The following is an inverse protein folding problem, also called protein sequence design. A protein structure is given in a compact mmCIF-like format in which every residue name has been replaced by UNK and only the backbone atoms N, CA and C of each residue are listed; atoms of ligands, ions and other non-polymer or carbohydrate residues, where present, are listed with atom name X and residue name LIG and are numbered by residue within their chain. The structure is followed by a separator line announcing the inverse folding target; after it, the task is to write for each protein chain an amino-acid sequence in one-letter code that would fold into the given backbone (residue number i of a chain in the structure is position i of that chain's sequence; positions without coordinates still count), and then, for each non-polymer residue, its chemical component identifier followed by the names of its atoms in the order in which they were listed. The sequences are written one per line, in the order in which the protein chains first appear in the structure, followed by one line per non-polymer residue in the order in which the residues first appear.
data_IF_432344877285
#
_entry.id   IF_432344877285
#
_cell.length_a   1.000
_cell.length_b   1.000
_cell.length_c   1.000
_cell.angle_alpha   90.00
_cell.angle_beta   90.00
_cell.angle_gamma   90.00
#
_symmetry.space_group_name_H-M   'P 1'
#
loop_
_entity.id
_entity.type
_entity.pdbx_description
1 polymer ?
#
# COMPACT_ATOMS: atom_id res chain seq x y z
N UNK A 1 -3.76 0.56 -30.40
CA UNK A 1 -3.89 1.66 -29.55
C UNK A 1 -3.49 3.43 -30.43
N UNK A 2 -4.93 3.77 -30.90
CA UNK A 2 -5.42 4.95 -31.37
C UNK A 2 -5.87 5.91 -30.50
N UNK A 3 -5.76 5.53 -29.25
CA UNK A 3 -6.48 6.61 -28.58
C UNK A 3 -6.45 8.10 -28.35
N UNK A 4 -5.66 8.61 -28.97
CA UNK A 4 -4.68 9.83 -28.73
C UNK A 4 -4.95 11.24 -29.96
N UNK A 5 -5.90 10.25 -31.47
CA UNK A 5 -5.78 11.35 -32.27
C UNK A 5 -7.29 11.27 -32.61
N UNK A 6 -8.25 10.92 -31.94
CA UNK A 6 -9.62 11.19 -32.05
C UNK A 6 -9.54 12.69 -32.14
N UNK A 7 -11.06 13.22 -32.79
CA UNK A 7 -11.37 14.44 -32.85
C UNK A 7 -12.37 14.53 -31.60
N UNK A 8 -12.70 15.93 -30.81
CA UNK A 8 -13.27 16.19 -30.17
C UNK A 8 -14.45 15.52 -30.02
N UNK A 9 -15.01 14.95 -31.12
CA UNK A 9 -16.61 14.69 -31.67
C UNK A 9 -16.35 13.26 -31.91
N UNK A 10 -15.40 12.68 -31.60
CA UNK A 10 -15.34 11.20 -31.88
C UNK A 10 -14.85 11.00 -33.17
N UNK A 11 -14.81 11.87 -34.59
CA UNK A 11 -14.70 11.24 -35.73
C UNK A 11 -13.24 10.55 -35.83
N UNK A 12 -13.42 9.54 -36.52
CA UNK A 12 -11.92 9.01 -37.10
C UNK A 12 -11.50 10.14 -37.48
N UNK A 13 -9.94 10.11 -37.54
CA UNK A 13 -9.07 10.99 -38.17
C UNK A 13 -8.62 10.01 -39.56
N UNK A 14 -9.26 10.81 -40.58
CA UNK A 14 -9.20 9.52 -42.14
C UNK A 14 -7.89 9.68 -42.56
N UNK A 15 -7.06 10.61 -41.88
CA UNK A 15 -5.32 10.53 -42.33
C UNK A 15 -4.38 10.93 -41.33
N UNK A 16 -4.09 9.71 -40.21
CA UNK A 16 -2.95 10.13 -39.38
C UNK A 16 -2.30 11.60 -39.88
N UNK A 17 -1.48 12.54 -39.17
CA UNK A 17 -0.52 13.63 -39.69
C UNK A 17 0.86 12.99 -39.90
N UNK A 18 1.20 13.46 -41.54
CA UNK A 18 1.98 12.54 -42.32
C UNK A 18 3.52 12.23 -41.54
N UNK A 19 3.93 13.05 -39.99
CA UNK A 19 4.44 12.98 -39.75
C UNK A 19 4.63 11.78 -38.27
N UNK A 20 3.36 11.67 -37.95
CA UNK A 20 3.32 10.46 -37.37
C UNK A 20 3.83 9.07 -37.56
N UNK A 21 4.89 8.59 -36.57
CA UNK A 21 5.68 7.55 -36.57
C UNK A 21 7.12 7.60 -37.44
N UNK A 22 6.96 8.73 -37.74
CA UNK A 22 8.62 9.31 -38.50
C UNK A 22 9.60 9.55 -37.32
N UNK A 23 10.71 9.59 -37.32
CA UNK A 23 11.61 9.65 -36.82
C UNK A 23 12.90 10.41 -37.97
N UNK A 24 12.94 11.57 -37.14
CA UNK A 24 14.27 12.67 -37.68
C UNK A 24 15.01 12.19 -38.12
N UNK A 25 15.49 12.38 -39.16
CA UNK A 25 17.33 11.77 -39.31
C UNK A 25 18.08 12.09 -38.29
N UNK A 26 19.24 11.32 -37.92
CA UNK A 26 20.15 11.93 -37.06
C UNK A 26 20.73 13.03 -37.39
N UNK A 27 20.93 13.78 -38.52
CA UNK A 27 21.23 14.78 -38.58
C UNK A 27 20.71 16.11 -38.30
N UNK A 28 19.23 15.97 -38.68
CA UNK A 28 18.73 16.92 -38.33
C UNK A 28 18.29 16.72 -36.65
N UNK A 29 18.69 15.77 -36.23
CA UNK A 29 18.33 15.43 -34.29
C UNK A 29 19.81 16.84 -33.97
N UNK A 30 20.77 16.15 -34.74
CA UNK A 30 22.04 16.74 -34.13
C UNK A 30 22.17 18.35 -34.38
N UNK A 31 21.73 18.54 -35.72
CA UNK A 31 21.15 20.24 -35.99
C UNK A 31 20.41 20.77 -34.91
N UNK A 32 19.49 20.37 -34.61
CA UNK A 32 18.28 20.65 -33.54
C UNK A 32 19.50 20.85 -31.92
N UNK A 33 20.13 19.64 -31.65
CA UNK A 33 20.86 19.49 -30.53
C UNK A 33 21.90 20.82 -30.34
N UNK A 34 22.48 21.06 -31.57
CA UNK A 34 23.55 22.10 -31.80
C UNK A 34 22.62 23.72 -31.29
N UNK A 35 21.60 23.80 -31.76
CA UNK A 35 21.17 25.22 -32.10
C UNK A 35 20.19 25.57 -30.39
N UNK A 36 19.91 24.09 -29.64
CA UNK A 36 19.21 24.02 -28.05
C UNK A 36 20.37 24.45 -27.63
N UNK A 37 21.40 24.15 -27.73
CA UNK A 37 22.77 23.76 -26.79
C UNK A 37 23.11 25.54 -26.45
N UNK A 38 22.94 25.79 -24.49
CA UNK A 38 23.20 26.65 -24.01
C UNK A 38 21.78 27.75 -23.86
N UNK A 39 21.05 27.55 -24.53
CA UNK A 39 19.78 28.38 -24.62
C UNK A 39 18.63 27.34 -23.26
N UNK A 40 18.96 28.14 -22.02
CA UNK A 40 18.29 27.85 -20.75
C UNK A 40 17.06 29.23 -20.72
N UNK A 41 15.96 28.50 -21.10
CA UNK A 41 14.77 29.08 -20.96
C UNK A 41 14.80 30.37 -19.42
N UNK A 42 14.15 31.20 -19.32
CA UNK A 42 14.26 32.18 -18.29
C UNK A 42 13.78 31.49 -16.76
N UNK A 43 14.56 31.05 -15.83
CA UNK A 43 13.66 30.43 -14.80
C UNK A 43 12.07 31.32 -14.50
N UNK A 44 11.21 30.59 -14.11
CA UNK A 44 10.20 30.73 -13.21
C UNK A 44 10.11 32.20 -12.51
N UNK A 45 10.08 33.28 -12.32
CA UNK A 45 9.72 34.50 -11.31
C UNK A 45 9.35 33.49 -9.90
N UNK A 46 9.85 33.84 -8.92
CA UNK A 46 9.41 33.50 -7.42
C UNK A 46 8.04 33.33 -6.95
N UNK A 47 7.74 34.74 -7.38
CA UNK A 47 6.06 35.09 -7.36
C UNK A 47 5.04 34.20 -8.55
N UNK A 48 5.92 33.93 -9.22
CA UNK A 48 4.69 33.14 -10.64
C UNK A 48 4.67 31.44 -10.07
N UNK A 49 5.58 31.36 -9.26
CA UNK A 49 6.16 29.95 -8.98
C UNK A 49 4.80 29.65 -7.81
N UNK A 50 5.16 30.52 -6.91
CA UNK A 50 4.08 30.46 -5.52
C UNK A 50 2.61 30.84 -5.78
N UNK A 51 2.19 31.64 -7.05
CA UNK A 51 1.09 31.87 -7.56
C UNK A 51 0.26 30.40 -8.31
N UNK A 52 1.32 29.61 -9.32
CA UNK A 52 1.02 28.67 -9.40
C UNK A 52 0.68 27.11 -8.48
N UNK A 53 2.10 27.15 -7.66
CA UNK A 53 1.58 26.46 -6.54
C UNK A 53 0.48 26.37 -5.63
N UNK A 54 -0.26 27.99 -5.35
CA UNK A 54 -1.45 27.72 -4.64
C UNK A 54 -2.68 27.27 -5.51
N UNK A 55 -2.72 28.02 -6.86
CA UNK A 55 -3.64 27.49 -7.86
C UNK A 55 -3.80 25.57 -7.76
N UNK A 56 -2.58 25.25 -8.21
CA UNK A 56 -1.92 23.81 -7.74
C UNK A 56 -3.09 23.14 -7.00
N UNK A 57 -2.58 23.74 -5.66
CA UNK A 57 -3.07 22.51 -4.40
C UNK A 57 -4.59 23.00 -4.18
N UNK A 58 -5.46 24.69 -4.31
CA UNK A 58 -6.73 24.87 -4.86
C UNK A 58 -7.20 23.36 -5.99
N UNK A 59 -7.27 23.30 -7.05
CA UNK A 59 -7.37 22.31 -8.13
C UNK A 59 -7.14 21.50 -7.50
N UNK A 60 -5.89 20.43 -6.98
CA UNK A 60 -6.04 19.02 -6.36
C UNK A 60 -6.89 18.96 -5.45
N UNK A 61 -7.56 19.73 -4.24
CA UNK A 61 -8.19 19.71 -3.44
C UNK A 61 -9.44 19.46 -3.68
N UNK A 62 -10.32 20.08 -4.99
CA UNK A 62 -11.28 20.18 -5.86
C UNK A 62 -11.48 18.90 -6.17
N UNK A 63 -10.45 18.65 -7.22
CA UNK A 63 -10.49 17.00 -7.81
C UNK A 63 -10.58 15.99 -6.78
N UNK A 64 -10.36 16.07 -6.21
CA UNK A 64 -10.25 14.64 -4.91
C UNK A 64 -11.38 15.16 -4.07
N UNK A 65 -11.97 16.61 -3.93
CA UNK A 65 -13.54 16.43 -3.59
C UNK A 65 -14.41 15.32 -4.23
N UNK A 66 -14.20 15.36 -5.40
CA UNK A 66 -15.05 15.12 -6.41
C UNK A 66 -15.04 13.23 -6.17
N UNK A 67 -16.33 12.86 -6.08
CA UNK A 67 -16.47 11.25 -6.01
C UNK A 67 -16.17 10.64 -6.77
N UNK A 68 -16.44 10.91 -8.26
CA UNK A 68 -16.51 10.35 -9.32
C UNK A 68 -15.01 10.40 -9.88
N UNK A 69 -14.16 11.37 -9.69
CA UNK A 69 -13.19 11.78 -9.93
C UNK A 69 -12.04 10.40 -9.22
N UNK A 70 -12.68 10.40 -8.20
CA UNK A 70 -11.57 9.84 -6.95
C UNK A 70 -11.98 8.41 -7.54
N UNK A 71 -12.90 8.22 -7.59
CA UNK A 71 -13.50 6.18 -8.36
C UNK A 71 -12.88 5.84 -9.86
N UNK A 72 -12.95 6.74 -10.47
CA UNK A 72 -12.35 7.05 -11.87
C UNK A 72 -10.44 6.57 -11.46
N UNK A 73 -9.91 7.39 -10.79
CA UNK A 73 -8.89 7.78 -10.47
C UNK A 73 -7.80 6.33 -10.10
N UNK A 74 -9.07 5.56 -8.75
CA UNK A 74 -8.80 4.14 -8.34
C UNK A 74 -9.03 2.95 -9.57
N UNK A 75 -10.22 2.88 -10.19
CA UNK A 75 -9.81 2.04 -11.33
C UNK A 75 -8.99 1.81 -12.30
N UNK A 76 -8.60 3.05 -12.64
CA UNK A 76 -7.64 3.40 -13.75
C UNK A 76 -6.57 2.59 -12.80
N UNK A 77 -6.10 2.78 -11.67
CA UNK A 77 -4.70 2.32 -11.47
C UNK A 77 -4.69 0.92 -10.57
N UNK A 78 -5.99 0.78 -10.47
CA UNK A 78 -5.74 -0.77 -9.52
C UNK A 78 -5.21 -1.86 -10.34
N UNK A 79 -4.71 -2.48 -9.42
CA UNK A 79 -3.65 -3.76 -10.30
C UNK A 79 -2.15 -3.56 -11.21
N UNK A 80 -2.36 -2.27 -12.01
CA UNK A 80 -1.61 -1.81 -12.77
C UNK A 80 -0.01 -1.92 -13.08
N UNK A 81 0.07 -1.78 -11.48
CA UNK A 81 2.06 -1.93 -11.23
C UNK A 81 1.99 -2.39 -10.12
N UNK A 82 1.17 -3.14 -10.27
CA UNK A 82 1.41 -4.24 -8.91
C UNK A 82 1.40 -5.30 -8.58
N UNK A 83 2.02 -6.24 -7.77
CA UNK A 83 2.64 -7.70 -7.74
C UNK A 83 3.36 -8.10 -8.90
N UNK A 84 3.21 -8.78 -9.79
CA UNK A 84 4.01 -9.54 -11.17
C UNK A 84 3.63 -8.24 -12.38
N UNK A 85 2.51 -7.66 -12.56
CA UNK A 85 2.51 -6.12 -13.49
C UNK A 85 3.38 -5.21 -12.99
N UNK A 86 4.26 -5.02 -11.69
CA UNK A 86 5.48 -4.28 -11.33
C UNK A 86 6.52 -4.34 -12.37
N UNK A 87 7.32 -3.77 -12.89
CA UNK A 87 8.53 -3.82 -13.60
C UNK A 87 9.61 -4.22 -12.56
N UNK A 88 9.71 -3.98 -11.27
CA UNK A 88 10.83 -4.34 -10.27
C UNK A 88 10.03 -5.61 -9.39
N UNK A 89 8.96 -6.19 -9.57
CA UNK A 89 8.37 -7.43 -8.92
C UNK A 89 9.28 -8.64 -8.73
N UNK A 90 9.77 -9.26 -8.06
CA UNK A 90 10.34 -10.33 -7.70
C UNK A 90 10.00 -11.46 -7.11
N UNK A 91 8.58 -11.09 -6.83
CA UNK A 91 7.88 -12.54 -5.95
C UNK A 91 8.12 -12.95 -4.56
N UNK A 92 9.40 -12.50 -4.07
CA UNK A 92 10.34 -12.98 -3.34
C UNK A 92 9.66 -12.52 -1.50
N UNK A 93 8.39 -11.88 -1.42
CA UNK A 93 8.10 -10.93 -0.30
C UNK A 93 6.92 -12.58 0.84
N UNK A 94 7.73 -12.60 1.34
CA UNK A 94 7.18 -13.41 2.68
C UNK A 94 5.68 -13.53 2.71
N UNK A 95 5.11 -14.67 2.88
CA UNK A 95 3.69 -14.72 3.19
C UNK A 95 3.03 -13.40 4.19
N UNK A 96 4.05 -14.24 5.59
CA UNK A 96 3.83 -13.48 7.00
C UNK A 96 3.96 -11.62 6.88
N UNK A 97 4.87 -10.94 5.14
CA UNK A 97 4.55 -9.95 5.14
C UNK A 97 3.41 -9.26 4.28
N UNK A 98 2.62 -10.02 3.60
CA UNK A 98 1.68 -10.43 2.76
C UNK A 98 0.69 -9.89 3.09
N UNK A 99 0.38 -10.86 4.20
CA UNK A 99 -0.74 -10.94 5.14
C UNK A 99 -0.76 -9.98 5.80
N UNK A 100 0.28 -9.40 6.69
CA UNK A 100 0.17 -8.14 7.90
C UNK A 100 -0.01 -6.72 6.79
N UNK A 101 0.53 -7.08 5.77
CA UNK A 101 0.37 -5.64 5.26
C UNK A 101 -0.91 -4.71 4.40
N UNK A 102 -1.65 -5.63 4.32
CA UNK A 102 -3.21 -5.74 3.82
C UNK A 102 -4.14 -5.59 4.32
N UNK A 103 -5.35 -4.87 3.78
CA UNK A 103 -6.28 -3.76 4.64
C UNK A 103 -7.19 -5.01 5.06
N UNK A 104 -7.39 -6.41 5.01
CA UNK A 104 -7.65 -7.40 5.73
C UNK A 104 -7.01 -7.82 7.27
N UNK A 105 -5.34 -7.54 7.49
CA UNK A 105 -4.88 -7.12 8.56
C UNK A 105 -5.34 -6.00 8.60
N UNK A 106 -5.71 -4.94 8.70
CA UNK A 106 -6.06 -3.66 9.37
C UNK A 106 -7.41 -3.74 9.47
N UNK A 107 -8.34 -4.17 8.90
CA UNK A 107 -9.55 -4.80 9.33
C UNK A 107 -9.79 -5.11 10.86
N UNK A 108 -8.80 -7.01 10.45
CA UNK A 108 -8.92 -7.64 11.67
C UNK A 108 -8.38 -7.19 12.85
N UNK A 109 -6.97 -6.06 13.06
CA UNK A 109 -6.47 -5.46 13.84
C UNK A 109 -7.41 -4.58 14.82
N UNK A 110 -8.03 -3.91 13.99
CA UNK A 110 -9.34 -2.66 14.09
C UNK A 110 -10.32 -3.28 15.04
N UNK A 111 -10.83 -4.73 14.60
CA UNK A 111 -12.01 -5.33 15.49
C UNK A 111 -11.35 -6.17 16.40
N UNK A 112 -10.19 -6.10 16.68
CA UNK A 112 -9.79 -7.47 17.93
C UNK A 112 -9.33 -6.28 18.63
N UNK A 113 -9.15 -5.01 18.18
CA UNK A 113 -8.69 -3.78 19.31
C UNK A 113 -9.90 -3.52 19.75
N UNK A 114 -10.84 -3.12 19.18
CA UNK A 114 -12.54 -2.52 19.40
C UNK A 114 -12.86 -3.84 20.22
N UNK A 115 -13.18 -4.77 19.73
CA UNK A 115 -13.58 -6.31 21.15
C UNK A 115 -12.76 -6.35 22.53
N UNK A 116 -11.46 -5.74 22.56
CA UNK A 116 -11.16 -5.64 23.32
C UNK A 116 -11.03 -4.02 24.46
N UNK A 117 -11.69 -3.44 23.84
CA UNK A 117 -12.11 -1.84 24.52
C UNK A 117 -10.70 -1.12 23.99
N UNK A 118 -10.01 -1.27 23.22
CA UNK A 118 -8.49 -0.73 23.48
C UNK A 118 -7.61 -0.56 24.29
N UNK A 119 -7.59 -1.76 25.20
CA UNK A 119 -6.97 -2.20 26.61
C UNK A 119 -5.70 -3.46 26.24
N UNK A 120 -4.95 -3.70 26.95
CA UNK A 120 -4.15 -5.14 27.23
C UNK A 120 -5.00 -5.68 27.92
N UNK A 121 -4.94 -6.85 27.44
CA UNK A 121 -5.80 -8.12 27.91
C UNK A 121 -5.32 -8.73 28.88
N UNK A 122 -3.84 -8.35 29.48
CA UNK A 122 -3.47 -8.69 30.57
C UNK A 122 -3.71 -7.97 32.43
N UNK A 123 -4.86 -9.14 32.63
CA UNK A 123 -5.00 -8.49 34.01
C UNK A 123 -3.96 -7.76 34.86
N UNK A 124 -3.08 -8.21 35.02
CA UNK A 124 -1.77 -7.44 36.25
C UNK A 124 -0.82 -7.52 34.78
N UNK A 125 -1.20 -6.35 33.59
CA UNK A 125 0.35 -6.01 33.16
C UNK A 125 0.80 -5.25 33.61
N UNK A 126 2.66 -5.46 33.64
CA UNK A 126 3.46 -5.00 34.58
C UNK A 126 4.15 -3.94 33.80
N UNK A 127 4.16 -3.53 32.70
CA UNK A 127 3.92 -2.45 31.55
C UNK A 127 3.17 -1.41 31.80
N UNK A 128 2.03 -1.92 31.41
CA UNK A 128 0.89 -0.83 30.98
C UNK A 128 -0.28 -0.48 32.30
N UNK A 129 -0.20 -1.61 33.42
CA UNK A 129 -1.21 -1.20 33.91
C UNK A 129 -2.70 -1.38 33.99
N UNK A 130 -2.75 -1.70 32.83
CA UNK A 130 -4.27 -1.42 31.47
C UNK A 130 -4.69 -0.46 31.66
N UNK A 131 -3.72 0.62 31.59
CA UNK A 131 -4.02 2.37 31.17
C UNK A 131 -4.31 2.15 29.81
N UNK A 132 -5.55 3.06 29.03
CA UNK A 132 -5.76 3.10 28.11
C UNK A 132 -4.85 4.31 27.18
N UNK A 133 -4.76 4.19 26.42
CA UNK A 133 -4.06 5.05 25.49
C UNK A 133 -2.64 4.42 25.18
N UNK A 134 -2.41 3.59 25.67
CA UNK A 134 -0.72 2.59 25.36
C UNK A 134 -0.77 2.32 24.12
N UNK A 135 0.51 1.94 23.59
CA UNK A 135 0.41 1.37 21.84
C UNK A 135 0.12 -0.02 22.38
N UNK A 136 -0.37 -0.47 21.05
CA UNK A 136 -1.42 -1.80 21.39
C UNK A 136 -0.70 -2.66 20.08
N UNK A 137 -1.05 -3.91 20.19
CA UNK A 137 -0.56 -4.80 19.38
C UNK A 137 -1.00 -6.01 19.42
N UNK A 138 -1.43 -6.64 18.55
CA UNK A 138 -2.51 -7.71 18.15
C UNK A 138 -1.28 -8.59 17.98
N UNK A 139 -1.78 -10.00 19.16
CA UNK A 139 -1.23 -11.37 19.10
C UNK A 139 -2.00 -11.82 18.40
N UNK A 140 -1.35 -13.02 17.61
CA UNK A 140 -2.47 -14.15 17.16
C UNK A 140 -2.08 -15.57 18.50
N UNK A 141 -3.19 -15.74 19.04
CA UNK A 141 -2.95 -16.71 20.16
C UNK A 141 -2.77 -18.58 19.14
N UNK A 142 -3.10 -18.69 18.00
CA UNK A 142 -2.73 -19.76 17.45
C UNK A 142 -1.33 -19.28 16.44
N UNK A 143 -0.41 -19.25 16.29
CA UNK A 143 0.50 -19.27 15.17
C UNK A 143 -0.27 -18.84 13.50
N UNK A 144 0.70 -18.12 13.15
CA UNK A 144 0.25 -17.95 11.69
C UNK A 144 0.96 -18.80 10.71
N UNK A 145 2.18 -19.49 11.15
CA UNK A 145 2.66 -20.51 10.46
C UNK A 145 2.27 -21.86 10.31
N UNK A 146 1.49 -22.40 11.76
CA UNK A 146 0.60 -23.58 12.20
C UNK A 146 -0.80 -23.26 11.79
N UNK A 147 -1.54 -22.11 11.09
CA UNK A 147 -2.88 -22.14 10.93
C UNK A 147 -3.25 -20.97 10.32
N UNK A 148 -2.80 -20.54 9.20
CA UNK A 148 -2.61 -19.79 8.45
C UNK A 148 -4.45 -19.81 7.94
N UNK A 149 -5.67 -20.06 8.12
CA UNK A 149 -6.52 -20.18 7.94
C UNK A 149 -7.21 -18.85 9.07
N UNK A 150 -6.77 -19.45 10.38
CA UNK A 150 -6.95 -18.53 11.58
C UNK A 150 -6.74 -17.16 11.43
N UNK A 151 -5.92 -16.65 10.49
CA UNK A 151 -5.10 -15.12 10.29
C UNK A 151 -5.78 -14.24 10.95
N UNK A 152 -7.26 -14.14 10.38
CA UNK A 152 -8.40 -13.11 10.18
C UNK A 152 -9.48 -13.49 11.52
N UNK A 153 -9.22 -14.58 11.75
CA UNK A 153 -10.17 -15.12 13.37
C UNK A 153 -9.79 -14.24 13.97
N UNK A 154 -11.39 -13.12 14.47
CA UNK A 154 -11.37 -12.32 15.57
C UNK A 154 -10.87 -13.06 16.95
N UNK A 155 -11.42 -14.03 17.49
CA UNK A 155 -11.25 -15.05 18.37
C UNK A 155 -9.39 -15.68 18.28
N UNK A 156 -8.94 -15.71 17.25
CA UNK A 156 -7.68 -15.62 17.53
C UNK A 156 -6.93 -14.79 17.61
N UNK A 157 -7.57 -13.90 17.57
CA UNK A 157 -6.28 -12.32 18.07
C UNK A 157 -6.61 -11.78 19.44
N UNK A 158 -5.99 -11.37 20.16
CA UNK A 158 -5.73 -10.63 21.59
C UNK A 158 -5.09 -9.70 21.51
N UNK A 159 -5.12 -8.65 22.55
CA UNK A 159 -4.87 -7.04 22.32
C UNK A 159 -3.39 -6.87 23.69
N UNK A 160 -2.69 -6.96 23.16
CA UNK A 160 -1.62 -6.43 24.37
C UNK A 160 -1.09 -5.36 24.22
N UNK A 161 -0.66 -4.83 25.50
CA UNK A 161 0.43 -3.30 24.93
C UNK A 161 1.95 -3.58 24.40
N UNK A 162 2.31 -2.89 23.91
CA UNK A 162 3.68 -3.65 23.10
C UNK A 162 4.83 -3.53 23.45
N UNK A 163 4.95 -3.24 25.23
CA UNK A 163 6.19 -3.94 25.85
C UNK A 163 5.56 -5.53 26.28
N UNK A 164 4.70 -5.94 26.37
CA UNK A 164 4.43 -7.35 26.99
C UNK A 164 4.15 -7.94 26.17
N UNK A 165 3.63 -7.60 24.81
CA UNK A 165 3.94 -8.49 23.59
C UNK A 165 5.36 -9.13 23.24
N UNK A 166 6.17 -7.62 23.46
CA UNK A 166 7.51 -8.47 23.10
C UNK A 166 8.39 -8.80 24.30
N UNK A 167 7.97 -8.91 25.40
CA UNK A 167 8.45 -9.06 26.67
C UNK A 167 8.59 -10.53 27.42
N UNK A 168 6.88 -10.74 27.18
CA UNK A 168 6.51 -11.73 27.88
C UNK A 168 6.73 -13.45 27.26
N UNK A 169 7.24 -13.11 26.23
CA UNK A 169 7.80 -14.75 25.81
C UNK A 169 6.44 -15.32 24.84
N UNK A 170 5.96 -14.24 24.59
CA UNK A 170 4.53 -14.75 23.70
C UNK A 170 4.72 -15.59 22.51
N UNK A 171 5.86 -15.21 22.00
CA UNK A 171 6.28 -15.64 20.89
C UNK A 171 6.80 -16.65 21.10
N UNK A 172 6.54 -17.95 21.31
CA UNK A 172 6.92 -19.61 21.52
C UNK A 172 7.69 -20.03 20.21
N UNK A 173 8.25 -20.73 20.25
CA UNK A 173 9.05 -21.49 19.17
C UNK A 173 8.19 -22.57 18.11
N UNK A 174 7.89 -22.69 17.44
CA UNK A 174 7.02 -23.43 16.32
C UNK A 174 7.12 -25.15 17.34
N UNK A 175 8.29 -25.11 17.09
CA UNK A 175 8.78 -26.79 18.05
C UNK A 175 8.12 -27.01 19.63
N UNK A 176 8.42 -26.22 20.18
CA UNK A 176 7.23 -26.10 21.61
C UNK A 176 5.54 -26.38 21.51
N UNK A 177 4.97 -25.48 20.21
CA UNK A 177 3.47 -25.82 20.25
C UNK A 177 3.26 -27.09 19.40
N UNK A 178 4.41 -27.77 18.34
CA UNK A 178 3.96 -28.90 17.97
C UNK A 178 4.01 -29.89 18.98
N UNK A 179 4.89 -29.58 19.74
CA UNK A 179 5.28 -30.59 21.08
C UNK A 179 3.99 -30.82 21.59
N UNK A 180 3.48 -29.98 22.18
CA UNK A 180 1.93 -29.73 22.94
C UNK A 180 1.36 -30.88 22.26
N UNK A 181 1.21 -30.32 20.94
CA UNK A 181 0.27 -30.78 19.85
C UNK A 181 0.23 -32.40 19.60
N UNK A 182 1.44 -33.13 19.46
CA UNK A 182 1.33 -34.39 19.36
C UNK A 182 1.08 -34.94 20.56
N UNK A 183 1.02 -34.37 21.91
CA UNK A 183 1.19 -34.91 23.40
C UNK A 183 -0.22 -34.55 23.53
N UNK A 184 -0.79 -34.11 23.32
CA UNK A 184 -2.87 -33.42 23.14
C UNK A 184 -3.42 -34.88 22.58
N UNK A 185 -2.74 -35.25 21.19
CA UNK A 185 -3.30 -35.98 20.17
C UNK A 185 -2.93 -37.26 20.81
N UNK A 186 -1.84 -37.76 21.81
CA UNK A 186 -1.59 -38.89 22.43
C UNK A 186 -2.89 -39.54 23.07
N UNK A 187 -3.08 -38.35 24.24
CA UNK A 187 -4.41 -37.95 25.23
C UNK A 187 -5.18 -38.64 25.27
N UNK A 188 -5.81 -37.97 23.65
CA UNK A 188 -7.05 -38.34 23.06
C UNK A 188 -6.99 -39.57 22.04
N UNK A 189 -6.38 -40.42 22.22
CA UNK A 189 -6.06 -41.35 21.25
C UNK A 189 -5.98 -42.68 22.38
#
# INVERSE_FOLDING_TARGET
KLGRFARKDGTPINKPPYWLGKHRSKDTRKKIRKKLKGRKGKPCSEEKRKKIGEKNKINTKKLWENPEYRKNMIEVHIGKNAGENAWNWKGVTPLNKLLRCGSKWKIWRELVFLRDNFTCQNPNCPYCHNKIGVLLHPHHIKPLALYPELVFDINNGITYCAEFHIKSGLHKSIQEELLHKNIQKDLNN
#
